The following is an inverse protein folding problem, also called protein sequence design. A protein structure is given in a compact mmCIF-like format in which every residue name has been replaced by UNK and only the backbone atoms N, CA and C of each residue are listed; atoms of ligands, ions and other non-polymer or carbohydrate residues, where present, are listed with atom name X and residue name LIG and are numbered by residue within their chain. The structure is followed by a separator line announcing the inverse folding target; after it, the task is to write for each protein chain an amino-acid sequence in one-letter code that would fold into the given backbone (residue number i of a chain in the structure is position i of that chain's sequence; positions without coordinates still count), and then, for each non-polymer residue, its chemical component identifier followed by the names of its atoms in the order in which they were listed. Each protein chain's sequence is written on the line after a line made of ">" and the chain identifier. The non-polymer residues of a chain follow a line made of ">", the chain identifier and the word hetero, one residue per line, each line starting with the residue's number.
data_IF_088889735653
#
_entry.id   IF_088889735653
#
_cell.length_a   1.000
_cell.length_b   1.000
_cell.length_c   1.000
_cell.angle_alpha   90.00
_cell.angle_beta   90.00
_cell.angle_gamma   90.00
#
_symmetry.space_group_name_H-M   'P 1'
#
loop_
_entity.id
_entity.type
_entity.pdbx_description
1 polymer ?
#
# COMPACT_ATOMS: atom_id res chain seq x y z
N UNK A 1 4.18 21.91 -1.01
CA UNK A 1 4.76 20.15 -1.18
C UNK A 1 4.59 19.24 -2.38
N UNK A 2 4.62 18.64 -2.80
CA UNK A 2 4.76 18.43 -4.31
C UNK A 2 4.79 16.36 -4.02
N UNK A 3 3.54 15.78 -4.33
CA UNK A 3 3.67 14.73 -4.54
C UNK A 3 4.26 14.07 -5.38
N UNK A 4 4.90 12.48 -4.93
CA UNK A 4 5.92 12.21 -6.20
C UNK A 4 5.30 10.58 -6.28
N UNK A 5 5.49 10.47 -7.60
CA UNK A 5 5.07 8.92 -8.41
C UNK A 5 6.76 8.32 -8.52
N UNK A 6 6.83 7.38 -7.13
CA UNK A 6 7.88 6.43 -7.87
C UNK A 6 7.73 5.30 -8.15
N UNK A 7 8.92 4.14 -8.75
CA UNK A 7 9.23 2.90 -9.43
C UNK A 7 9.23 2.26 -8.08
N UNK A 8 8.82 1.02 -7.13
CA UNK A 8 8.91 0.61 -6.34
C UNK A 8 9.05 -1.19 -6.48
N UNK A 9 9.77 -2.41 -6.07
CA UNK A 9 9.58 -3.49 -5.63
C UNK A 9 8.64 -3.76 -4.67
N UNK A 10 7.52 -4.44 -5.06
CA UNK A 10 6.84 -4.15 -3.64
C UNK A 10 7.42 -6.44 -3.34
N UNK A 11 7.79 -6.87 -1.90
CA UNK A 11 7.74 -8.20 -1.35
C UNK A 11 7.28 -8.22 -0.68
N UNK A 12 6.23 -9.63 -0.79
CA UNK A 12 5.80 -10.02 0.48
C UNK A 12 6.10 -11.02 1.22
N UNK A 13 5.35 -11.87 2.39
CA UNK A 13 5.98 -12.51 3.30
C UNK A 13 6.36 -13.86 2.62
N UNK A 14 6.20 -13.99 1.30
CA UNK A 14 6.22 -15.28 0.91
C UNK A 14 7.22 -15.52 -0.22
N UNK A 15 8.41 -14.02 -0.14
CA UNK A 15 9.08 -13.79 -1.01
C UNK A 15 8.83 -13.57 -3.09
N UNK A 16 7.69 -13.89 -2.88
CA UNK A 16 6.87 -13.23 -3.88
C UNK A 16 7.19 -11.39 -3.92
N UNK A 17 7.28 -11.33 -5.17
CA UNK A 17 7.14 -9.83 -5.34
C UNK A 17 6.96 -9.50 -6.84
N UNK A 18 6.57 -8.07 -7.08
CA UNK A 18 5.95 -6.99 -8.12
C UNK A 18 6.39 -5.80 -7.90
N UNK A 19 7.10 -5.31 -9.28
CA UNK A 19 7.03 -3.74 -9.62
C UNK A 19 5.85 -3.08 -9.69
N UNK A 20 5.83 -2.33 -9.10
CA UNK A 20 4.58 -1.05 -8.83
C UNK A 20 5.00 0.57 -9.07
N UNK A 21 4.24 1.12 -8.72
CA UNK A 21 4.42 2.82 -8.55
C UNK A 21 3.69 2.88 -7.41
N UNK A 22 4.31 3.97 -6.66
CA UNK A 22 4.05 4.18 -5.13
C UNK A 22 3.73 5.72 -5.22
N UNK A 23 2.56 6.40 -4.78
CA UNK A 23 2.08 7.46 -4.37
C UNK A 23 3.29 8.14 -3.31
N UNK A 24 3.93 8.93 -3.34
CA UNK A 24 4.64 9.36 -1.76
C UNK A 24 3.89 10.65 -1.33
N UNK A 25 3.13 10.29 -0.49
CA UNK A 25 1.73 11.58 0.14
C UNK A 25 2.30 11.22 1.68
N UNK A 26 2.99 12.95 2.14
CA UNK A 26 3.28 12.90 3.28
C UNK A 26 2.27 13.40 4.68
N UNK A 27 0.87 13.36 3.79
CA UNK A 27 -0.48 13.90 4.64
C UNK A 27 -0.77 12.38 4.61
N UNK A 28 -0.59 11.39 4.49
CA UNK A 28 -1.47 10.51 4.64
C UNK A 28 -0.95 9.35 5.99
N UNK A 29 -2.01 9.31 6.94
CA UNK A 29 -1.57 8.69 7.52
C UNK A 29 -1.14 7.05 7.77
N UNK A 30 -1.77 6.70 6.41
CA UNK A 30 -1.64 5.44 6.59
C UNK A 30 -0.74 4.86 5.00
N UNK A 31 0.03 4.25 4.50
CA UNK A 31 -0.19 3.27 3.19
C UNK A 31 -1.30 2.85 2.89
N UNK A 32 -1.43 2.59 1.69
CA UNK A 32 -2.53 1.93 1.22
C UNK A 32 -1.99 1.75 -0.32
N UNK A 33 -2.81 0.24 -0.47
CA UNK A 33 -2.58 -0.39 -1.45
C UNK A 33 -3.74 -1.10 -2.40
N UNK A 34 -3.51 -1.24 -3.79
CA UNK A 34 -4.83 -1.78 -4.12
C UNK A 34 -4.66 -3.77 -4.12
N UNK A 35 -6.07 -4.25 -3.82
CA UNK A 35 -6.61 -5.30 -2.92
C UNK A 35 -5.69 -6.53 -3.95
N UNK A 36 -5.54 -6.20 -5.58
CA UNK A 36 -4.70 -6.81 -6.33
C UNK A 36 -3.36 -7.28 -6.01
N UNK A 37 -2.67 -6.40 -5.47
CA UNK A 37 -1.32 -5.97 -4.99
C UNK A 37 -1.52 -7.85 -4.39
N UNK A 38 -2.19 -7.78 -3.10
CA UNK A 38 -1.86 -8.93 -1.96
C UNK A 38 -1.97 -10.06 -2.75
N UNK A 39 -3.10 -10.07 -3.69
CA UNK A 39 -3.24 -11.38 -4.69
C UNK A 39 -1.46 -11.81 -5.72
N UNK A 40 -0.76 -10.70 -5.69
CA UNK A 40 -0.12 -11.07 -6.46
C UNK A 40 1.21 -11.55 -5.94
N UNK A 41 1.07 -10.83 -4.42
CA UNK A 41 2.47 -10.83 -3.57
C UNK A 41 2.16 -12.20 -3.17
N UNK A 42 1.13 -13.09 -2.84
CA UNK A 42 0.37 -14.11 -2.13
C UNK A 42 0.91 -13.91 -0.30
N UNK A 43 0.18 -12.86 0.10
CA UNK A 43 0.63 -12.60 1.22
C UNK A 43 -0.47 -12.66 2.71
N UNK A 44 -0.11 -13.51 3.58
CA UNK A 44 -0.70 -13.50 4.81
C UNK A 44 -1.23 -12.10 5.24
N UNK A 45 -2.60 -12.18 5.54
CA UNK A 45 -3.42 -10.74 5.74
C UNK A 45 -4.65 -11.03 6.55
N UNK A 46 -5.24 -9.91 7.33
CA UNK A 46 -6.10 -10.01 8.32
C UNK A 46 -7.07 -9.48 8.03
N UNK A 47 -8.72 -9.23 7.69
CA UNK A 47 -9.86 -8.22 7.87
C UNK A 47 -9.45 -7.17 9.15
N UNK A 48 -9.62 -6.13 8.10
CA UNK A 48 -9.84 -5.28 9.03
C UNK A 48 -10.64 -4.01 8.35
N UNK A 49 -11.68 -3.40 9.56
CA UNK A 49 -12.48 -2.36 8.73
C UNK A 49 -12.14 -0.78 9.37
N UNK A 50 -11.87 0.27 8.57
CA UNK A 50 -11.47 1.50 8.55
C UNK A 50 -12.54 2.40 8.09
N UNK A 51 -12.13 4.10 8.02
CA UNK A 51 -12.96 4.56 7.15
C UNK A 51 -11.34 5.36 6.66
N UNK A 52 -11.50 6.23 5.27
CA UNK A 52 -10.68 6.67 4.92
C UNK A 52 -11.39 8.27 4.41
N UNK A 53 -11.19 9.32 4.82
CA UNK A 53 -11.20 10.40 4.33
C UNK A 53 -10.19 11.51 3.50
N UNK A 54 -10.45 11.80 2.50
CA UNK A 54 -9.36 12.42 1.60
C UNK A 54 -10.24 14.34 1.31
N UNK A 55 -9.43 14.54 0.69
CA UNK A 55 -9.69 16.34 0.87
C UNK A 55 -11.18 16.41 -0.15
N UNK A 56 -11.43 15.40 -0.93
CA UNK A 56 -12.94 14.83 -1.62
C UNK A 56 -13.98 14.15 -1.22
N UNK A 57 -13.69 13.76 -0.39
CA UNK A 57 -14.47 12.58 0.44
C UNK A 57 -14.26 12.32 1.71
N UNK A 58 -15.82 12.61 2.75
CA UNK A 58 -15.83 12.30 3.88
C UNK A 58 -16.19 10.89 4.46
N UNK A 59 -15.23 9.94 5.27
CA UNK A 59 -14.94 8.93 5.88
C UNK A 59 -16.66 7.80 5.55
N UNK A 60 -16.49 7.03 4.28
CA UNK A 60 -17.08 6.14 4.03
C UNK A 60 -16.46 4.49 4.59
N UNK A 61 -17.31 3.98 5.57
CA UNK A 61 -16.75 2.92 6.30
C UNK A 61 -16.30 1.73 5.50
N UNK A 62 -15.01 1.37 4.94
CA UNK A 62 -14.37 0.62 3.62
C UNK A 62 -14.24 -0.46 5.15
N UNK A 63 -13.95 -1.88 4.04
CA UNK A 63 -13.54 -3.09 4.36
C UNK A 63 -12.50 -3.64 3.83
N UNK A 64 -11.34 -3.87 4.71
CA UNK A 64 -10.04 -3.73 3.53
C UNK A 64 -9.06 -5.04 4.46
N UNK A 65 -7.78 -5.17 4.02
CA UNK A 65 -6.90 -6.21 4.25
C UNK A 65 -5.85 -5.39 4.92
N UNK A 66 -5.32 -6.00 6.37
CA UNK A 66 -4.49 -5.63 6.85
C UNK A 66 -3.18 -6.32 6.79
N UNK A 67 -2.09 -6.01 5.40
CA UNK A 67 -0.82 -6.41 5.76
C UNK A 67 0.85 -6.14 6.12
N UNK A 68 1.79 -6.67 6.46
CA UNK A 68 3.03 -6.17 6.33
C UNK A 68 3.53 -6.91 4.91
N UNK A 69 4.28 -5.58 4.75
CA UNK A 69 5.49 -5.66 3.53
C UNK A 69 6.88 -5.01 3.18
N UNK A 70 7.26 -5.10 2.41
CA UNK A 70 8.91 -4.53 2.29
C UNK A 70 8.72 -3.85 0.94
N UNK A 71 8.93 -2.67 0.59
CA UNK A 71 9.22 -2.07 -0.60
C UNK A 71 10.86 -1.75 -0.28
N UNK A 72 11.35 -2.23 -2.05
CA UNK A 72 12.47 -1.64 -2.21
C UNK A 72 12.25 -0.95 -3.52
N UNK A 73 13.32 -0.45 -3.88
CA UNK A 73 13.96 0.62 -4.59
C UNK A 73 13.82 -0.38 -5.55
N UNK A 74 13.67 -0.32 -7.19
CA UNK A 74 13.59 -1.15 -8.52
C UNK A 74 15.11 -1.14 -8.63
N UNK A 75 16.14 -0.87 -8.51
CA UNK A 75 17.85 -0.52 -8.62
C UNK A 75 17.96 -1.42 -7.36
N UNK A 76 17.27 -2.02 -6.67
CA UNK A 76 17.93 -3.01 -5.19
C UNK A 76 18.84 -2.28 -4.32
N UNK A 77 18.88 -0.52 -4.59
CA UNK A 77 19.16 0.17 -3.26
C UNK A 77 18.51 0.83 -2.85
N UNK A 78 18.33 0.55 -1.20
CA UNK A 78 17.31 1.03 0.19
C UNK A 78 16.18 0.48 -0.44
N UNK A 79 15.70 -0.11 1.14
CA UNK A 79 14.55 -0.64 1.65
C UNK A 79 13.98 0.24 2.43
N UNK A 80 12.48 -0.17 2.73
CA UNK A 80 11.42 0.29 3.86
C UNK A 80 10.50 -0.91 4.23
N UNK A 81 10.42 -1.16 5.13
CA UNK A 81 9.32 -1.98 5.92
C UNK A 81 8.07 -1.62 6.18
N UNK A 82 7.06 -1.17 5.00
CA UNK A 82 5.66 -1.37 5.08
C UNK A 82 5.25 -1.77 6.09
N UNK A 83 4.34 -1.24 7.65
CA UNK A 83 3.85 -1.94 8.61
C UNK A 83 2.18 -1.34 8.57
N UNK A 84 1.61 -2.38 8.68
CA UNK A 84 0.32 -2.00 8.64
C UNK A 84 -0.89 -1.78 7.40
N UNK A 85 -0.30 -2.11 6.11
CA UNK A 85 -0.84 -1.77 5.10
C UNK A 85 -2.52 -1.85 4.86
N UNK A 86 -3.07 -1.14 4.76
CA UNK A 86 -4.69 -1.81 4.67
C UNK A 86 -4.82 -1.41 2.80
N UNK A 87 -5.46 -2.55 2.53
CA UNK A 87 -6.01 -2.50 0.92
C UNK A 87 -7.33 -2.27 0.50
N UNK A 88 -6.99 -1.35 -0.42
CA UNK A 88 -8.60 -1.15 -0.89
C UNK A 88 -8.70 -1.57 -2.13
N UNK A 89 -10.14 -1.97 -2.88
CA UNK A 89 -10.44 -2.09 -4.42
C UNK A 89 -9.78 -0.81 -4.96
N UNK A 90 -10.16 -0.11 -4.77
CA UNK A 90 -9.63 1.06 -5.77
C UNK A 90 -8.97 2.69 -4.83
N UNK A 91 -7.55 2.78 -4.99
CA UNK A 91 -7.16 3.99 -4.77
C UNK A 91 -7.72 5.10 -4.78
N UNK A 92 -7.90 5.78 -3.76
CA UNK A 92 -8.40 7.14 -3.44
C UNK A 92 -7.32 8.47 -4.52
N UNK A 93 -7.29 8.27 -5.14
CA UNK A 93 -5.91 9.11 -6.06
C UNK A 93 -6.37 9.94 -6.53
#
# INVERSE_FOLDING_TARGET
>A
MCLGIIPVTVIGSEGHSCQTYALLDDGADKTLCDERLLQTLNVSSRPVTFQISTINATGSTTIGRQVDSLARNVMGIGEVNLKNVWSVKRLPI
#
